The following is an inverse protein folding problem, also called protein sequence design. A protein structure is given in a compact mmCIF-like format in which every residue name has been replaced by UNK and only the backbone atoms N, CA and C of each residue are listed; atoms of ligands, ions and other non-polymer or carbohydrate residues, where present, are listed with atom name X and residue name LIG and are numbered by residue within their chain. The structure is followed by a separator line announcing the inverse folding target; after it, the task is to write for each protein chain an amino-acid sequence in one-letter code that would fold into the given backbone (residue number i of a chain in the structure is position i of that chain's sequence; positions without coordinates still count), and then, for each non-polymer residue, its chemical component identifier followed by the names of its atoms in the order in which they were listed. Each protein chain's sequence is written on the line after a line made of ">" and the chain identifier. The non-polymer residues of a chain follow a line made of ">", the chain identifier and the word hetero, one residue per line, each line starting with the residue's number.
data_IF_185926597843
#
_entry.id   IF_185926597843
#
_cell.length_a   1.000
_cell.length_b   1.000
_cell.length_c   1.000
_cell.angle_alpha   90.00
_cell.angle_beta   90.00
_cell.angle_gamma   90.00
#
_symmetry.space_group_name_H-M   'P 1'
#
loop_
_entity.id
_entity.type
_entity.pdbx_description
1 polymer ?
#
# COMPACT_ATOMS: atom_id res chain seq x y z
N UNK A 1 11.42 -13.36 -2.28
CA UNK A 1 12.49 -12.31 -2.81
C UNK A 1 12.50 -10.57 -3.15
N UNK A 2 12.86 -9.76 -2.18
CA UNK A 2 12.75 -8.95 -2.60
C UNK A 2 13.43 -8.08 -4.11
N UNK A 3 12.46 -7.74 -5.04
CA UNK A 3 13.51 -7.52 -6.28
C UNK A 3 13.68 -5.98 -5.82
N UNK A 4 14.59 -6.03 -5.50
CA UNK A 4 15.99 -5.47 -5.61
C UNK A 4 16.11 -4.62 -7.33
N UNK A 5 15.98 -3.54 -8.05
CA UNK A 5 16.55 -3.52 -9.28
C UNK A 5 15.00 -3.54 -10.02
N UNK A 6 13.72 -3.58 -9.54
CA UNK A 6 12.83 -3.44 -11.16
C UNK A 6 13.25 -2.66 -11.80
N UNK A 7 13.96 -1.55 -12.21
CA UNK A 7 14.37 -0.58 -12.69
C UNK A 7 15.20 -1.06 -13.86
N UNK A 8 15.39 -2.16 -13.47
CA UNK A 8 16.57 -2.65 -14.71
C UNK A 8 15.67 -3.47 -15.64
N UNK A 9 16.27 -2.82 -16.86
CA UNK A 9 15.40 -3.25 -18.24
C UNK A 9 15.21 -4.57 -18.52
N UNK A 10 16.29 -5.19 -17.99
CA UNK A 10 16.70 -7.14 -17.97
C UNK A 10 15.27 -7.60 -17.21
N UNK A 11 15.38 -7.25 -15.77
CA UNK A 11 14.10 -7.83 -15.01
C UNK A 11 12.90 -7.39 -15.80
N UNK A 12 12.72 -6.12 -16.00
CA UNK A 12 11.04 -5.77 -16.84
C UNK A 12 10.88 -6.64 -18.35
N UNK A 13 11.81 -7.10 -18.67
CA UNK A 13 11.95 -7.67 -20.09
C UNK A 13 11.14 -9.46 -19.41
N UNK A 14 12.00 -10.29 -18.51
CA UNK A 14 11.95 -11.62 -18.51
C UNK A 14 10.13 -11.13 -17.63
N UNK A 15 9.84 -9.83 -16.72
CA UNK A 15 8.54 -10.33 -16.01
C UNK A 15 7.36 -9.97 -17.51
N UNK A 16 7.97 -9.13 -18.25
CA UNK A 16 6.80 -8.98 -19.58
C UNK A 16 6.76 -10.62 -20.02
N UNK A 17 7.76 -10.86 -20.37
CA UNK A 17 7.87 -12.62 -21.39
C UNK A 17 6.92 -13.43 -19.94
N UNK A 18 7.08 -13.06 -18.75
CA UNK A 18 6.49 -14.32 -18.14
C UNK A 18 4.99 -14.01 -17.84
N UNK A 19 4.54 -12.49 -18.39
CA UNK A 19 3.18 -12.05 -18.46
C UNK A 19 2.74 -12.32 -19.82
N UNK A 20 3.61 -12.45 -20.97
CA UNK A 20 2.82 -12.71 -22.22
C UNK A 20 2.32 -14.52 -22.62
N UNK A 21 1.48 -15.04 -22.92
CA UNK A 21 0.71 -16.07 -23.76
C UNK A 21 1.16 -16.17 -24.91
N UNK A 22 1.63 -17.33 -24.87
CA UNK A 22 1.45 -17.96 -26.33
C UNK A 22 0.68 -18.25 -27.07
N UNK A 23 0.22 -18.86 -28.39
CA UNK A 23 -0.76 -19.33 -29.27
C UNK A 23 -1.50 -20.39 -28.38
N UNK A 24 -1.05 -21.04 -27.55
CA UNK A 24 -1.20 -22.19 -27.11
C UNK A 24 -1.16 -22.24 -25.59
N UNK A 25 -1.22 -21.22 -24.66
CA UNK A 25 -2.10 -20.57 -23.76
C UNK A 25 -0.87 -21.26 -22.67
N UNK A 26 0.44 -21.43 -23.47
CA UNK A 26 1.85 -21.68 -22.74
C UNK A 26 2.50 -20.35 -22.56
N UNK A 27 3.12 -19.71 -21.16
CA UNK A 27 3.71 -18.68 -21.03
C UNK A 27 5.20 -19.01 -20.99
N UNK A 28 6.15 -18.45 -22.16
CA UNK A 28 7.48 -18.74 -22.46
C UNK A 28 8.05 -17.81 -22.22
N UNK A 29 9.32 -18.12 -21.41
CA UNK A 29 10.46 -17.02 -20.58
C UNK A 29 11.38 -17.35 -21.37
N UNK A 30 11.74 -16.40 -22.76
CA UNK A 30 13.11 -16.49 -23.18
C UNK A 30 13.79 -15.30 -22.80
N UNK A 31 15.26 -15.80 -22.27
CA UNK A 31 16.39 -14.65 -22.04
C UNK A 31 17.43 -14.81 -23.10
N UNK A 32 17.82 -14.31 -23.75
CA UNK A 32 19.32 -14.32 -23.78
C UNK A 32 20.37 -13.34 -23.02
N UNK A 33 21.18 -14.42 -22.20
CA UNK A 33 23.02 -14.24 -21.90
C UNK A 33 23.90 -14.63 -22.23
N UNK A 34 24.63 -13.94 -22.33
CA UNK A 34 26.21 -14.11 -22.79
C UNK A 34 27.18 -15.22 -21.78
N UNK A 35 26.77 -15.27 -20.65
CA UNK A 35 27.33 -15.13 -18.89
C UNK A 35 27.64 -16.75 -18.64
N UNK A 36 28.72 -17.03 -18.87
CA UNK A 36 29.41 -18.07 -18.82
C UNK A 36 29.29 -18.90 -17.56
N UNK A 37 28.37 -18.79 -16.91
CA UNK A 37 28.02 -18.72 -15.58
C UNK A 37 26.71 -20.08 -16.08
N UNK A 38 26.19 -19.63 -17.09
CA UNK A 38 24.32 -19.89 -17.50
C UNK A 38 25.39 -21.19 -18.33
N UNK A 39 25.98 -21.01 -19.59
CA UNK A 39 26.39 -22.08 -20.34
C UNK A 39 27.38 -23.30 -19.51
N UNK A 40 27.89 -23.37 -18.27
CA UNK A 40 28.48 -24.03 -17.88
C UNK A 40 27.13 -25.08 -17.06
N UNK A 41 26.00 -24.30 -16.13
CA UNK A 41 25.18 -24.72 -15.49
C UNK A 41 24.14 -25.52 -16.71
N UNK A 42 24.41 -25.41 -18.17
CA UNK A 42 23.19 -25.88 -18.71
C UNK A 42 21.94 -25.77 -19.08
N UNK A 43 21.65 -24.31 -18.18
CA UNK A 43 20.70 -23.80 -17.97
C UNK A 43 19.97 -23.75 -19.57
N UNK A 44 18.49 -23.90 -19.64
CA UNK A 44 17.71 -23.75 -21.26
C UNK A 44 17.63 -22.34 -21.34
N UNK A 45 18.13 -21.95 -22.70
CA UNK A 45 17.43 -20.70 -23.28
C UNK A 45 16.12 -20.43 -23.21
N UNK A 46 15.34 -21.26 -22.87
CA UNK A 46 13.87 -20.46 -22.64
C UNK A 46 13.17 -21.81 -21.77
N UNK A 47 11.95 -21.30 -21.07
CA UNK A 47 11.57 -22.10 -20.18
C UNK A 47 9.94 -21.85 -20.27
N UNK A 48 9.03 -22.49 -20.05
CA UNK A 48 7.66 -23.33 -19.60
C UNK A 48 7.32 -22.12 -18.38
N UNK A 49 6.59 -21.39 -18.12
CA UNK A 49 6.79 -20.47 -16.61
C UNK A 49 4.79 -20.93 -16.42
N UNK A 50 4.88 -22.35 -15.58
CA UNK A 50 3.39 -22.61 -15.02
C UNK A 50 2.72 -22.34 -13.52
N UNK A 51 3.05 -20.73 -13.25
CA UNK A 51 2.94 -20.15 -11.88
C UNK A 51 2.00 -18.84 -12.11
N UNK A 52 1.27 -18.79 -10.89
CA UNK A 52 0.69 -17.55 -10.38
C UNK A 52 1.74 -16.58 -10.22
N UNK A 53 1.79 -15.96 -10.76
CA UNK A 53 2.33 -14.47 -10.52
C UNK A 53 1.93 -13.35 -9.83
N UNK A 54 2.01 -12.86 -8.77
CA UNK A 54 1.10 -11.83 -8.17
C UNK A 54 2.47 -10.93 -7.31
N UNK A 55 2.16 -9.35 -7.89
CA UNK A 55 2.98 -8.52 -7.99
C UNK A 55 2.34 -7.48 -6.62
N UNK A 56 3.24 -7.32 -6.05
CA UNK A 56 2.33 -6.21 -4.87
C UNK A 56 3.80 -4.85 -4.67
N UNK A 57 2.54 -3.72 -5.37
CA UNK A 57 3.52 -2.50 -5.77
C UNK A 57 3.12 -1.13 -4.17
N UNK A 58 3.90 -0.82 -3.78
CA UNK A 58 3.86 0.17 -2.54
C UNK A 58 3.60 1.68 -3.26
N UNK A 59 4.00 1.38 -4.73
CA UNK A 59 4.31 2.82 -5.34
C UNK A 59 3.64 3.03 -6.80
N UNK A 60 3.00 3.87 -8.05
CA UNK A 60 2.77 4.04 -8.61
C UNK A 60 3.88 3.10 -10.05
N UNK A 61 3.14 2.30 -10.89
CA UNK A 61 3.78 1.18 -11.89
C UNK A 61 3.96 1.75 -13.42
N UNK A 62 4.34 3.04 -12.98
CA UNK A 62 4.81 3.80 -14.28
C UNK A 62 6.19 3.41 -14.75
N UNK A 63 5.62 3.04 -16.31
CA UNK A 63 6.45 2.24 -17.22
C UNK A 63 6.17 0.89 -17.36
N UNK A 64 5.00 0.16 -16.25
CA UNK A 64 5.38 -1.09 -16.46
C UNK A 64 3.52 -1.35 -17.18
N UNK A 65 3.22 -0.50 -17.71
CA UNK A 65 1.76 -0.77 -18.50
C UNK A 65 1.76 -1.94 -19.37
N UNK A 66 2.93 -2.55 -19.72
CA UNK A 66 2.61 -4.04 -20.26
C UNK A 66 2.43 -5.19 -19.46
N UNK A 67 2.39 -5.02 -18.51
CA UNK A 67 2.61 -5.78 -17.37
C UNK A 67 1.20 -5.89 -17.02
N UNK A 68 0.85 -3.91 -16.31
CA UNK A 68 -0.73 -3.86 -16.26
C UNK A 68 -2.01 -4.23 -17.19
N UNK A 69 -1.68 -4.13 -18.42
CA UNK A 69 -2.47 -4.42 -19.49
C UNK A 69 -2.85 -5.77 -19.95
N UNK A 70 -2.12 -6.73 -19.21
CA UNK A 70 -2.01 -8.31 -19.17
C UNK A 70 -2.35 -8.77 -17.87
N UNK A 71 -2.48 -8.17 -16.44
CA UNK A 71 -2.77 -8.99 -15.47
C UNK A 71 -4.28 -8.03 -15.29
N UNK A 72 -4.62 -8.27 -13.64
CA UNK A 72 -5.94 -7.85 -12.83
C UNK A 72 -5.00 -7.06 -12.04
N UNK A 73 -5.16 -5.15 -12.16
CA UNK A 73 -4.64 -4.29 -11.23
C UNK A 73 -5.82 -3.96 -10.13
N UNK A 74 -5.21 -4.42 -9.06
CA UNK A 74 -6.12 -4.15 -7.87
C UNK A 74 -5.14 -3.24 -7.30
N UNK A 75 -6.44 -1.73 -6.81
CA UNK A 75 -5.83 -0.66 -6.25
C UNK A 75 -6.28 -0.95 -4.47
N UNK A 76 -5.60 -0.79 -3.67
CA UNK A 76 -5.99 -1.01 -2.25
C UNK A 76 -5.92 0.28 -1.87
N UNK A 77 -6.54 1.08 -2.30
CA UNK A 77 -7.03 2.50 -1.75
C UNK A 77 -8.23 2.47 -0.82
N UNK A 78 -7.84 2.16 0.36
CA UNK A 78 -9.17 2.30 1.67
C UNK A 78 -9.68 3.14 2.13
N UNK A 79 -10.58 3.69 2.13
CA UNK A 79 -11.28 4.79 3.34
C UNK A 79 -10.94 4.47 4.80
N UNK A 80 -10.86 5.09 6.07
CA UNK A 80 -10.95 5.13 6.71
C UNK A 80 -11.94 4.02 7.53
N UNK A 81 -12.99 4.05 7.11
CA UNK A 81 -14.14 3.26 7.15
C UNK A 81 -14.06 1.84 6.51
N UNK A 82 -13.17 1.63 6.04
CA UNK A 82 -12.96 0.25 4.94
C UNK A 82 -11.45 -0.31 5.77
N UNK A 83 -10.85 0.65 6.02
CA UNK A 83 -9.70 0.31 7.03
C UNK A 83 -10.15 -0.60 8.38
N UNK A 84 -11.41 0.18 9.23
CA UNK A 84 -11.73 -0.20 10.30
C UNK A 84 -12.62 -1.70 9.98
N UNK A 85 -13.30 -1.98 9.38
CA UNK A 85 -13.83 -3.02 8.87
C UNK A 85 -12.93 -4.10 8.45
N UNK A 86 -11.99 -3.77 7.71
CA UNK A 86 -10.19 -4.60 7.50
C UNK A 86 -10.06 -5.03 9.11
N UNK A 87 -10.08 -4.14 9.94
CA UNK A 87 -9.35 -4.11 11.47
C UNK A 87 -10.04 -4.83 12.17
N UNK A 88 -11.48 -4.89 12.00
CA UNK A 88 -12.19 -5.78 12.32
C UNK A 88 -12.41 -7.46 11.84
N UNK A 89 -12.29 -7.56 11.16
CA UNK A 89 -11.99 -9.26 10.02
C UNK A 89 -10.65 -9.69 10.75
N UNK A 90 -9.69 -8.87 10.81
CA UNK A 90 -8.38 -9.70 11.65
C UNK A 90 -8.13 -9.46 12.62
N UNK A 91 -9.49 -8.94 13.61
CA UNK A 91 -9.18 -8.65 15.15
C UNK A 91 -8.86 -10.36 15.48
N UNK A 92 -9.67 -11.30 15.74
CA UNK A 92 -9.08 -12.53 16.08
C UNK A 92 -7.90 -13.09 15.77
N UNK A 93 -7.94 -13.15 14.52
CA UNK A 93 -6.64 -13.98 14.12
C UNK A 93 -5.42 -13.51 14.16
N UNK A 94 -5.41 -12.09 14.45
CA UNK A 94 -4.42 -11.38 14.73
C UNK A 94 -3.87 -10.55 16.42
N UNK A 95 -5.03 -11.63 17.20
CA UNK A 95 -5.16 -11.45 18.65
C UNK A 95 -5.16 -9.55 18.83
N UNK A 96 -6.14 -8.59 18.53
CA UNK A 96 -6.18 -7.11 18.49
C UNK A 96 -6.88 -7.16 19.56
N UNK A 97 -6.92 -6.61 20.75
CA UNK A 97 -8.15 -5.98 21.82
C UNK A 97 -8.39 -5.35 21.69
N UNK A 98 -10.01 -5.82 22.04
CA UNK A 98 -11.05 -4.81 21.66
C UNK A 98 -10.72 -3.24 22.13
N UNK A 99 -10.01 -2.96 23.11
CA UNK A 99 -10.06 -1.72 23.65
C UNK A 99 -8.67 -1.31 22.67
N UNK A 100 -8.12 -1.70 21.89
CA UNK A 100 -7.18 -1.06 20.89
C UNK A 100 -8.13 -0.58 19.83
N UNK A 101 -8.98 -1.40 19.43
CA UNK A 101 -10.08 -0.83 18.16
C UNK A 101 -10.84 -0.01 18.72
N UNK A 102 -11.32 0.49 19.49
CA UNK A 102 -12.24 1.01 20.25
C UNK A 102 -11.53 2.53 20.57
N UNK A 103 -10.19 2.78 20.61
CA UNK A 103 -9.67 3.83 20.64
C UNK A 103 -9.33 4.31 18.77
N UNK A 104 -8.62 3.66 18.59
CA UNK A 104 -8.60 3.90 16.96
C UNK A 104 -10.08 4.28 16.33
N UNK A 105 -11.25 3.38 16.45
CA UNK A 105 -12.54 4.16 16.02
C UNK A 105 -13.10 5.73 16.74
N UNK A 106 -12.69 5.84 17.78
CA UNK A 106 -12.80 7.17 18.53
C UNK A 106 -11.61 8.56 18.43
N UNK A 107 -10.28 7.77 18.10
CA UNK A 107 -9.69 9.18 18.55
C UNK A 107 -8.89 9.22 17.17
N UNK A 108 -8.96 8.22 16.33
CA UNK A 108 -8.44 8.35 14.87
C UNK A 108 -9.27 8.85 13.23
N UNK A 109 -8.44 9.30 12.36
CA UNK A 109 -9.51 9.25 11.56
C UNK A 109 -8.98 9.14 9.85
N UNK A 110 -9.32 9.98 8.57
CA UNK A 110 -8.56 10.04 7.48
C UNK A 110 -7.39 10.43 7.32
N UNK A 111 -7.21 11.40 8.53
CA UNK A 111 -6.12 12.10 8.46
C UNK A 111 -4.74 11.64 9.14
N UNK A 112 -5.20 10.69 9.98
CA UNK A 112 -3.99 9.28 11.12
C UNK A 112 -3.15 8.87 10.20
N UNK A 113 -1.84 9.27 10.25
CA UNK A 113 -0.78 8.56 9.57
C UNK A 113 -0.36 7.02 10.40
N UNK A 114 0.24 6.21 9.76
CA UNK A 114 1.07 5.32 10.42
C UNK A 114 -0.19 4.12 10.78
N UNK A 115 -1.35 4.60 10.23
CA UNK A 115 -2.59 3.63 10.80
C UNK A 115 -2.53 2.16 10.24
N UNK A 116 -2.31 0.95 10.29
CA UNK A 116 -2.18 -0.38 9.54
C UNK A 116 -2.54 -1.18 11.03
N UNK A 117 -2.56 -2.46 10.54
CA UNK A 117 -2.73 -4.26 11.53
C UNK A 117 -1.78 -4.01 12.30
N UNK A 118 -0.76 -3.49 11.58
CA UNK A 118 0.79 -4.01 12.50
C UNK A 118 0.76 -3.00 13.17
N UNK A 119 0.47 -1.29 12.91
CA UNK A 119 0.60 -0.61 14.48
C UNK A 119 -0.86 -1.22 15.14
N UNK A 120 -1.85 -2.07 15.01
CA UNK A 120 -2.95 -2.46 15.83
C UNK A 120 -2.24 -3.65 16.79
N UNK A 121 -1.93 -4.74 16.31
CA UNK A 121 -0.75 -5.62 16.61
C UNK A 121 0.48 -4.90 17.98
N UNK A 122 1.23 -3.96 17.04
CA UNK A 122 2.18 -3.21 18.48
C UNK A 122 1.18 -2.97 19.81
N UNK A 123 0.33 -1.85 19.05
CA UNK A 123 -0.56 -1.76 20.13
C UNK A 123 -1.38 -2.75 21.87
N UNK A 124 -1.56 -3.54 20.71
CA UNK A 124 -2.38 -4.55 21.57
C UNK A 124 -1.24 -5.69 22.27
N UNK A 125 -0.14 -5.76 21.95
CA UNK A 125 1.25 -6.48 22.44
C UNK A 125 1.47 -5.95 23.58
N UNK A 126 1.72 -4.19 23.27
CA UNK A 126 1.99 -3.45 24.81
C UNK A 126 0.85 -3.09 25.85
N UNK A 127 -0.33 -3.58 25.33
CA UNK A 127 -1.39 -3.65 26.06
C UNK A 127 -1.40 -4.44 27.17
N UNK A 128 -1.38 -6.17 26.46
CA UNK A 128 -1.00 -7.16 27.07
C UNK A 128 0.18 -7.56 27.98
N UNK A 129 1.17 -6.40 28.09
CA UNK A 129 2.29 -6.57 29.02
C UNK A 129 2.35 -5.70 29.82
N UNK A 130 1.07 -4.82 30.17
CA UNK A 130 0.79 -4.49 31.28
C UNK A 130 0.93 -2.99 30.86
N UNK A 131 1.67 -2.47 29.57
CA UNK A 131 1.49 -0.80 29.51
C UNK A 131 0.35 -0.45 28.74
N UNK A 132 0.68 1.10 28.95
CA UNK A 132 -0.53 2.07 28.52
C UNK A 132 -0.63 2.13 27.41
N UNK A 133 -0.76 1.22 26.53
CA UNK A 133 -0.74 1.57 25.00
C UNK A 133 -0.96 3.16 24.19
N UNK A 134 -1.78 3.16 25.62
CA UNK A 134 -2.62 5.29 24.96
C UNK A 134 -1.17 6.07 24.78
N UNK A 135 -0.90 5.61 25.18
CA UNK A 135 0.90 6.79 25.48
C UNK A 135 1.20 6.56 24.25
N UNK A 136 1.52 5.33 23.72
CA UNK A 136 2.32 4.85 22.45
C UNK A 136 1.47 5.29 21.45
N UNK A 137 0.09 5.15 21.08
CA UNK A 137 -0.52 5.07 20.25
C UNK A 137 -0.62 6.83 19.58
N UNK A 138 -0.69 7.84 21.04
CA UNK A 138 -0.67 8.87 20.61
C UNK A 138 0.35 9.43 19.62
N UNK A 139 1.29 8.98 20.38
CA UNK A 139 2.99 9.35 19.70
C UNK A 139 3.05 8.64 18.16
N UNK A 140 2.36 7.15 17.96
CA UNK A 140 2.56 6.65 16.67
C UNK A 140 1.48 6.99 15.70
N UNK A 141 0.31 7.51 15.89
CA UNK A 141 -1.16 7.58 15.25
C UNK A 141 -1.27 9.34 15.14
N UNK A 142 0.29 9.87 14.80
CA UNK A 142 -0.45 11.44 14.34
C UNK A 142 -0.88 11.68 13.38
N UNK A 143 -1.93 12.83 13.71
CA UNK A 143 -2.25 13.40 12.63
C UNK A 143 -2.11 13.89 11.30
N UNK A 144 -2.23 14.31 10.51
CA UNK A 144 -1.58 14.80 9.44
C UNK A 144 -2.06 16.25 9.93
N UNK A 145 -2.22 17.47 10.69
CA UNK A 145 -2.78 18.79 11.31
C UNK A 145 -3.51 19.28 9.92
N UNK A 146 -2.87 19.59 8.58
CA UNK A 146 -3.88 19.86 7.58
C UNK A 146 -5.20 19.48 7.15
N UNK A 147 -4.49 17.88 6.67
CA UNK A 147 -5.42 17.13 6.25
C UNK A 147 -6.57 16.60 7.38
N UNK A 148 -6.17 16.98 8.63
CA UNK A 148 -7.52 17.19 10.02
C UNK A 148 -8.12 18.54 10.36
N UNK A 149 -7.79 19.59 9.94
CA UNK A 149 -8.16 20.32 9.57
C UNK A 149 -9.47 20.97 8.47
N UNK A 150 -8.77 20.12 7.52
CA UNK A 150 -9.83 19.85 5.92
C UNK A 150 -10.92 19.37 5.98
N UNK A 151 -10.78 18.40 7.13
CA UNK A 151 -12.11 17.38 7.72
C UNK A 151 -13.07 18.21 8.19
N UNK A 152 -12.14 18.46 9.83
CA UNK A 152 -13.27 18.72 10.89
C UNK A 152 -13.71 20.11 10.53
N UNK A 153 -13.10 21.02 9.83
CA UNK A 153 -13.56 22.59 10.10
C UNK A 153 -13.77 22.92 8.39
N UNK A 154 -14.73 24.26 8.42
CA UNK A 154 -15.38 24.48 7.57
C UNK A 154 -14.95 25.27 6.96
N UNK A 155 -14.88 26.18 5.57
CA UNK A 155 -13.71 26.94 4.75
C UNK A 155 -13.69 28.50 5.17
N UNK A 156 -14.51 29.09 6.60
CA UNK A 156 -14.24 30.12 7.52
C UNK A 156 -13.19 29.76 8.35
N UNK A 157 -13.94 28.74 9.38
CA UNK A 157 -13.14 28.60 9.88
C UNK A 157 -11.24 28.21 9.84
N UNK A 158 -11.66 27.69 8.81
CA UNK A 158 -10.13 27.15 8.40
C UNK A 158 -9.15 28.39 7.83
N UNK A 159 -10.06 29.59 7.23
CA UNK A 159 -9.60 30.96 6.94
C UNK A 159 -9.52 31.62 8.05
N UNK A 160 -9.79 31.19 8.98
CA UNK A 160 -9.35 32.09 10.36
C UNK A 160 -8.04 31.66 11.17
N UNK A 161 -8.05 30.21 11.02
CA UNK A 161 -7.16 29.54 11.61
C UNK A 161 -6.08 29.71 11.03
N UNK A 162 -5.99 29.45 10.05
CA UNK A 162 -4.84 29.37 8.72
C UNK A 162 -3.99 30.56 7.81
N UNK A 163 -5.18 31.69 7.96
CA UNK A 163 -4.75 33.01 7.42
C UNK A 163 -5.10 32.45 6.02
N UNK A 164 -5.18 31.62 5.17
CA UNK A 164 -5.40 31.27 3.68
C UNK A 164 -7.18 31.49 3.29
N UNK A 165 -7.19 31.47 2.10
CA UNK A 165 -7.90 32.26 1.76
C UNK A 165 -8.83 30.83 1.76
N UNK A 166 -10.24 31.28 1.25
CA UNK A 166 -11.70 29.72 1.28
C UNK A 166 -11.00 29.50 -0.54
N UNK A 167 -10.37 29.78 -1.04
CA UNK A 167 -10.43 29.28 -2.29
C UNK A 167 -9.28 28.39 -2.69
N UNK A 168 -7.99 28.06 -1.89
CA UNK A 168 -7.20 27.73 -1.32
C UNK A 168 -7.83 26.33 -0.47
N UNK A 169 -8.70 26.72 0.69
CA UNK A 169 -9.30 25.61 1.05
C UNK A 169 -10.31 24.45 -0.20
N UNK A 170 -10.71 25.05 -0.79
CA UNK A 170 -11.27 24.39 -1.95
C UNK A 170 -10.35 23.45 -2.48
N UNK A 171 -10.01 24.63 -3.02
CA UNK A 171 -8.23 23.82 -4.11
C UNK A 171 -7.98 22.53 -3.29
N UNK A 172 -7.19 22.55 -1.92
CA UNK A 172 -6.94 21.75 -0.92
C UNK A 172 -7.74 20.17 -0.80
N UNK A 173 -9.10 20.93 -0.49
CA UNK A 173 -9.79 19.95 -0.17
C UNK A 173 -10.34 18.79 -1.38
N UNK A 174 -10.22 19.28 -2.61
CA UNK A 174 -10.93 18.72 -3.64
C UNK A 174 -9.52 17.68 -4.05
N UNK A 175 -8.26 18.46 -4.00
CA UNK A 175 -7.01 17.68 -4.16
C UNK A 175 -6.65 16.68 -2.96
N UNK A 176 -7.39 16.76 -2.29
CA UNK A 176 -6.73 15.58 -1.04
C UNK A 176 -7.99 14.83 -0.68
N UNK A 177 -9.09 15.60 -0.88
CA UNK A 177 -10.51 14.32 -0.87
C UNK A 177 -11.18 14.06 -1.92
N UNK A 178 -10.98 14.39 -3.28
CA UNK A 178 -12.02 13.87 -4.45
C UNK A 178 -10.34 13.54 -5.00
N UNK A 179 -8.89 13.14 -4.92
CA UNK A 179 -8.32 12.59 -5.41
C UNK A 179 -8.27 11.02 -5.45
N UNK A 180 -9.42 10.41 -4.51
CA UNK A 180 -9.27 8.61 -3.79
C UNK A 180 -10.35 8.53 -4.20
#
# INVERSE_FOLDING_TARGET
>A
DDLQSMSDPKIKALFKSACWETEKGKRIVNYHSTSPILEKEELPDSFEVDASIILIFNEDLSGFQPIIDRGMSIDFNFSFKDKIKIFESFQDNMEIHQDVLDYIKKDCNESTRNLSLRTLVILSDLKKSGRDFKLFAKEMLRKDSMLNDLIEMNAVEWEDETGMSRATYYRHKKRFLKGK
#
